data_IF_310916781219
#
_entry.id   IF_310916781219
#
_cell.length_a   1.000
_cell.length_b   1.000
_cell.length_c   1.000
_cell.angle_alpha   90.00
_cell.angle_beta   90.00
_cell.angle_gamma   90.00
#
_symmetry.space_group_name_H-M   'P 1'
#
loop_
_entity.id
_entity.type
_entity.pdbx_description
1 polymer ?
#
# COMPACT_ATOMS: atom_id res chain seq x y z
N UNK A 1 2.67 -22.63 28.83
CA UNK A 1 2.03 -21.51 27.73
C UNK A 1 1.04 -22.39 26.85
N UNK A 2 0.13 -21.60 27.03
CA UNK A 2 -1.14 -21.90 25.88
C UNK A 2 -0.69 -21.01 24.78
N UNK A 3 -0.54 -21.49 23.26
CA UNK A 3 -0.49 -20.64 22.52
C UNK A 3 -2.02 -20.34 21.76
N UNK A 4 -2.15 -18.96 21.64
CA UNK A 4 -3.47 -18.72 21.25
C UNK A 4 -3.42 -18.44 19.97
N UNK A 5 -4.16 -19.76 19.33
CA UNK A 5 -4.01 -19.86 18.08
C UNK A 5 -5.38 -18.70 17.38
N UNK A 6 -4.76 -18.27 16.30
CA UNK A 6 -5.49 -16.89 16.29
C UNK A 6 -6.09 -17.76 14.52
N UNK A 7 -7.38 -17.70 14.21
CA UNK A 7 -8.38 -18.13 12.56
C UNK A 7 -8.52 -17.09 11.75
N UNK A 8 -8.33 -17.28 11.09
CA UNK A 8 -8.35 -16.38 9.70
C UNK A 8 -9.82 -16.58 9.43
N UNK A 9 -10.46 -15.42 9.36
CA UNK A 9 -11.82 -15.85 8.57
C UNK A 9 -11.74 -15.27 7.36
N UNK A 10 -12.10 -15.78 6.77
CA UNK A 10 -11.90 -16.36 4.69
C UNK A 10 -13.51 -16.27 4.90
N UNK A 11 -13.55 -14.92 4.40
CA UNK A 11 -15.36 -14.36 4.01
C UNK A 11 -15.79 -15.21 2.96
N UNK A 12 -17.05 -15.70 2.67
CA UNK A 12 -17.43 -16.06 2.00
C UNK A 12 -17.21 -15.99 0.05
N UNK A 13 -16.85 -16.56 -0.39
CA UNK A 13 -16.77 -16.18 -1.95
C UNK A 13 -17.53 -15.63 -2.57
N UNK A 14 -18.00 -14.73 -2.22
CA UNK A 14 -18.45 -13.82 -3.48
C UNK A 14 -18.33 -13.31 -4.73
N UNK A 15 -18.40 -13.80 -5.82
CA UNK A 15 -17.78 -13.47 -7.06
C UNK A 15 -16.67 -12.43 -7.36
N UNK A 16 -15.37 -12.15 -6.97
CA UNK A 16 -15.11 -10.63 -6.60
C UNK A 16 -14.41 -11.20 -7.79
N UNK A 17 -14.18 -9.74 -8.54
CA UNK A 17 -13.25 -9.96 -9.91
C UNK A 17 -11.68 -9.90 -9.84
N UNK A 18 -11.42 -10.88 -10.21
CA UNK A 18 -9.93 -11.35 -10.08
C UNK A 18 -8.85 -10.14 -9.74
N UNK A 19 -9.15 -9.90 -8.21
CA UNK A 19 -8.28 -8.92 -8.29
C UNK A 19 -6.36 -9.24 -8.10
N UNK A 20 -5.97 -8.62 -8.97
CA UNK A 20 -4.66 -8.90 -9.86
C UNK A 20 -3.88 -9.77 -8.58
N UNK A 21 -3.97 -10.66 -8.84
CA UNK A 21 -3.17 -11.79 -7.79
C UNK A 21 -1.99 -11.14 -7.09
N UNK A 22 -2.04 -11.26 -5.67
CA UNK A 22 -1.37 -11.14 -4.33
C UNK A 22 -0.06 -12.33 -4.61
N UNK A 23 0.81 -11.36 -5.33
CA UNK A 23 1.95 -12.80 -5.43
C UNK A 23 2.87 -12.11 -3.88
N UNK A 24 2.72 -12.76 -3.22
CA UNK A 24 3.67 -13.61 -1.98
C UNK A 24 4.94 -13.94 -2.31
N UNK A 25 6.25 -13.36 -2.19
CA UNK A 25 7.04 -14.06 -2.76
C UNK A 25 7.85 -14.97 -1.59
N UNK A 26 8.53 -15.76 -1.99
CA UNK A 26 8.97 -16.75 -0.90
C UNK A 26 9.65 -16.88 0.43
N UNK A 27 9.77 -15.53 0.57
CA UNK A 27 10.57 -15.25 2.05
C UNK A 27 9.94 -14.36 2.58
N UNK A 28 8.81 -14.21 2.20
CA UNK A 28 7.32 -13.96 3.25
C UNK A 28 7.43 -12.20 3.83
N UNK A 29 8.37 -11.77 3.21
CA UNK A 29 8.96 -10.15 3.22
C UNK A 29 8.06 -8.70 2.28
N UNK A 30 7.39 -9.86 1.12
CA UNK A 30 6.89 -8.66 0.29
C UNK A 30 5.58 -8.68 -0.43
N UNK A 31 4.56 -8.24 -0.68
CA UNK A 31 3.61 -8.70 -1.29
C UNK A 31 3.21 -6.99 -2.57
N UNK A 32 3.24 -7.77 -3.57
CA UNK A 32 3.04 -7.08 -4.89
C UNK A 32 1.74 -6.93 -5.01
N UNK A 33 0.81 -5.71 -5.17
CA UNK A 33 -0.28 -5.37 -4.88
C UNK A 33 -0.46 -4.06 -6.09
N UNK A 34 -1.93 -3.88 -7.31
CA UNK A 34 -1.79 -2.98 -7.60
C UNK A 34 -1.88 -1.50 -7.19
N UNK A 35 -1.49 -0.96 -8.02
CA UNK A 35 -1.40 1.04 -7.18
C UNK A 35 -2.77 1.20 -7.03
N UNK A 36 -3.87 1.12 -8.29
CA UNK A 36 -4.75 1.37 -7.91
C UNK A 36 -6.10 0.68 -6.63
N UNK A 37 -5.06 0.02 -5.95
CA UNK A 37 -5.63 -0.49 -4.56
C UNK A 37 -4.77 -0.34 -3.56
N UNK A 38 -3.56 0.12 -3.51
CA UNK A 38 -2.66 0.80 -2.59
C UNK A 38 -2.90 2.38 -2.38
N UNK A 39 -3.05 3.12 -3.35
CA UNK A 39 -3.16 4.35 -3.10
C UNK A 39 -3.88 5.26 -2.67
N UNK A 40 -5.70 4.04 -2.94
CA UNK A 40 -6.54 5.24 -2.15
C UNK A 40 -6.15 4.43 -0.55
N UNK A 41 -6.02 3.58 -0.44
CA UNK A 41 -5.67 3.17 1.10
C UNK A 41 -4.70 4.12 1.67
N UNK A 42 -3.86 4.28 1.43
CA UNK A 42 -2.68 5.34 2.06
C UNK A 42 -2.64 6.81 1.96
N UNK A 43 -4.00 7.04 0.88
CA UNK A 43 -4.63 8.36 1.07
C UNK A 43 -5.78 8.77 2.17
N UNK A 44 -6.33 7.75 2.46
CA UNK A 44 -7.33 7.63 3.63
C UNK A 44 -6.34 7.40 4.89
N UNK A 45 -5.26 6.72 4.97
CA UNK A 45 -4.30 6.33 6.04
C UNK A 45 -3.83 8.08 6.73
N UNK A 46 -3.51 8.74 5.77
CA UNK A 46 -2.96 10.27 6.05
C UNK A 46 -3.74 10.97 6.13
N UNK A 47 -5.22 11.16 5.42
CA UNK A 47 -6.52 11.98 5.60
C UNK A 47 -7.03 11.57 6.94
N UNK A 48 -6.67 10.40 7.61
CA UNK A 48 -7.58 9.82 8.97
C UNK A 48 -6.43 10.02 9.66
N UNK A 49 -5.08 10.69 9.70
CA UNK A 49 -3.88 10.63 10.79
C UNK A 49 -3.40 9.29 11.37
N UNK A 50 -4.03 8.29 11.19
CA UNK A 50 -3.32 6.59 10.80
C UNK A 50 -1.68 6.77 11.61
N UNK A 51 -1.53 6.11 13.02
CA UNK A 51 -0.28 6.46 13.89
C UNK A 51 0.55 5.49 13.34
N UNK A 52 0.08 4.23 12.40
CA UNK A 52 0.80 3.12 12.18
C UNK A 52 1.47 3.47 10.98
N UNK A 53 0.94 4.53 10.15
CA UNK A 53 1.95 4.80 9.12
C UNK A 53 3.37 5.70 8.99
N UNK A 54 3.37 5.72 10.12
CA UNK A 54 4.81 6.59 11.18
C UNK A 54 6.02 5.47 10.76
N UNK A 55 5.23 4.11 11.46
CA UNK A 55 6.16 3.04 11.44
C UNK A 55 6.90 2.70 10.15
N UNK A 56 6.17 2.78 8.90
CA UNK A 56 7.21 2.71 7.83
C UNK A 56 8.01 4.32 7.14
N UNK A 57 8.16 5.20 7.76
CA UNK A 57 8.83 6.35 7.61
C UNK A 57 10.20 6.25 6.69
N UNK A 58 10.98 5.16 7.51
CA UNK A 58 12.26 5.09 6.92
C UNK A 58 12.50 4.09 6.00
N UNK A 59 11.10 3.42 5.31
CA UNK A 59 11.45 2.35 4.46
C UNK A 59 11.42 2.64 2.86
N UNK A 60 12.45 2.26 2.57
CA UNK A 60 12.59 2.70 0.80
C UNK A 60 10.95 2.21 0.07
N UNK A 61 10.60 3.02 -0.94
CA UNK A 61 9.52 2.64 -1.78
C UNK A 61 9.85 2.64 -3.34
N UNK A 62 9.80 1.03 -3.99
CA UNK A 62 10.60 1.13 -5.06
C UNK A 62 8.71 1.43 -6.18
N UNK A 63 9.12 2.26 -7.19
CA UNK A 63 8.54 2.86 -7.95
C UNK A 63 8.91 2.69 -9.54
N UNK A 64 8.10 2.72 -10.19
CA UNK A 64 8.28 2.88 -11.47
C UNK A 64 8.67 4.36 -12.04
N UNK A 65 10.18 4.61 -12.73
CA UNK A 65 10.70 5.45 -13.30
C UNK A 65 9.44 6.46 -14.00
N UNK A 66 8.63 6.27 -14.68
CA UNK A 66 7.53 7.36 -15.27
C UNK A 66 6.88 7.97 -14.09
N UNK A 67 6.32 6.80 -13.07
CA UNK A 67 5.50 7.41 -11.68
C UNK A 67 6.29 8.54 -10.72
N UNK A 68 7.37 7.89 -10.62
CA UNK A 68 8.55 9.04 -10.04
C UNK A 68 8.50 10.37 -10.99
N UNK A 69 8.68 10.35 -12.09
CA UNK A 69 8.65 11.18 -13.11
C UNK A 69 7.63 12.29 -12.86
N UNK A 70 6.71 12.14 -13.38
CA UNK A 70 5.22 12.53 -12.71
C UNK A 70 5.09 12.96 -11.37
N UNK A 71 4.99 12.41 -9.95
CA UNK A 71 4.97 12.52 -8.60
C UNK A 71 5.97 13.90 -8.55
N UNK A 72 7.13 13.88 -9.39
CA UNK A 72 8.36 15.50 -9.07
C UNK A 72 7.71 16.18 -9.57
N UNK A 73 7.17 16.33 -10.66
CA UNK A 73 6.26 17.17 -11.57
C UNK A 73 5.39 17.64 -11.21
N UNK A 74 4.21 16.69 -10.58
CA UNK A 74 3.07 17.47 -9.57
C UNK A 74 3.56 17.99 -8.35
N UNK A 75 4.63 17.64 -7.96
CA UNK A 75 5.24 18.49 -6.70
C UNK A 75 5.50 20.14 -6.77
N UNK A 76 6.09 20.17 -7.92
CA UNK A 76 6.27 21.35 -8.30
C UNK A 76 5.29 22.18 -8.56
N UNK A 77 4.46 21.95 -9.55
CA UNK A 77 3.20 22.32 -9.66
C UNK A 77 2.45 23.13 -8.52
N UNK A 78 2.43 22.53 -7.80
CA UNK A 78 1.59 22.56 -6.02
C UNK A 78 2.59 23.22 -4.97
N UNK A 79 3.62 23.35 -4.85
CA UNK A 79 4.30 24.94 -4.59
C UNK A 79 4.31 25.78 -5.50
N UNK A 80 3.12 26.91 -4.99
CA UNK A 80 3.22 28.24 -5.48
C UNK A 80 4.79 28.69 -5.71
N UNK A 81 5.09 28.92 -6.82
CA UNK A 81 5.95 29.95 -6.53
C UNK A 81 5.93 31.19 -6.15
N UNK A 82 6.45 31.77 -5.35
CA UNK A 82 6.18 32.80 -4.00
C UNK A 82 6.73 33.74 -4.87
#
# INVERSE_FOLDING_TARGET
>A
MRARSLRIYRGPEDDVPEVPAVRMSADNQSVTAPASQLLPLLADAVRSQRTWLADFDNDEVTISADLYEVLMAYQHFRRPVA
#
